data_IF_483036486477
#
_entry.id   IF_483036486477
#
_cell.length_a   1.000
_cell.length_b   1.000
_cell.length_c   1.000
_cell.angle_alpha   90.00
_cell.angle_beta   90.00
_cell.angle_gamma   90.00
#
_symmetry.space_group_name_H-M   'P 1'
#
loop_
_entity.id
_entity.type
_entity.pdbx_description
1 polymer ?
#
# COMPACT_ATOMS: atom_id res chain seq x y z
N UNK A 1 3.75 -4.51 -26.92
CA UNK A 1 4.07 -4.52 -25.07
C UNK A 1 3.36 -2.87 -24.42
N UNK A 2 3.00 -3.68 -23.41
CA UNK A 2 2.52 -2.22 -22.07
C UNK A 2 3.91 -1.69 -22.29
N UNK A 3 3.79 -0.33 -22.04
CA UNK A 3 4.81 0.35 -21.51
C UNK A 3 4.87 0.64 -19.79
N UNK A 4 6.04 1.10 -19.22
CA UNK A 4 5.91 0.86 -18.02
C UNK A 4 4.98 1.86 -17.11
N UNK A 5 4.92 2.60 -17.82
CA UNK A 5 3.43 3.72 -17.43
C UNK A 5 2.42 2.61 -16.81
N UNK A 6 1.69 2.14 -18.40
CA UNK A 6 0.65 1.41 -18.35
C UNK A 6 0.71 0.37 -17.50
N UNK A 7 1.70 -0.60 -17.25
CA UNK A 7 1.97 -1.50 -16.62
C UNK A 7 1.80 -1.03 -14.95
N UNK A 8 2.46 0.19 -14.94
CA UNK A 8 2.06 0.61 -13.13
C UNK A 8 0.50 1.15 -12.98
N UNK A 9 0.11 1.57 -13.97
CA UNK A 9 -1.14 2.18 -13.58
C UNK A 9 -1.94 1.11 -13.42
N UNK A 10 -1.81 0.04 -14.66
CA UNK A 10 -2.77 -1.44 -14.41
C UNK A 10 -2.89 -2.52 -12.74
N UNK A 11 -1.10 -2.10 -12.38
CA UNK A 11 -0.68 -2.40 -11.14
C UNK A 11 -2.00 -2.38 -10.03
N UNK A 12 -1.46 -0.56 -9.75
CA UNK A 12 -2.51 0.23 -8.60
C UNK A 12 -4.14 -0.33 -8.79
N UNK A 13 -4.62 -0.27 -10.15
CA UNK A 13 -6.01 -0.78 -10.18
C UNK A 13 -6.15 -1.90 -9.65
N UNK A 14 -5.23 -2.95 -9.92
CA UNK A 14 -5.28 -4.26 -9.25
C UNK A 14 -5.01 -4.35 -8.14
N UNK A 15 -4.67 -3.42 -7.35
CA UNK A 15 -4.20 -3.65 -5.94
C UNK A 15 -5.32 -3.06 -5.07
N UNK A 16 -6.07 -1.66 -5.74
CA UNK A 16 -7.01 -1.36 -5.66
C UNK A 16 -8.47 -2.25 -5.31
N UNK A 17 -8.71 -2.68 -6.21
CA UNK A 17 -9.55 -3.67 -6.60
C UNK A 17 -9.68 -5.07 -5.54
N UNK A 18 -8.09 -5.74 -5.67
CA UNK A 18 -8.01 -6.53 -4.65
C UNK A 18 -8.25 -6.42 -3.24
N UNK A 19 -7.54 -4.83 -2.56
CA UNK A 19 -7.85 -4.83 -1.24
C UNK A 19 -9.41 -4.32 -1.12
N UNK A 20 -9.93 -3.64 -2.03
CA UNK A 20 -11.51 -3.39 -2.33
C UNK A 20 -12.19 -4.62 -1.33
N UNK A 21 -12.12 -6.02 -2.46
CA UNK A 21 -12.45 -6.86 -2.12
C UNK A 21 -12.22 -7.90 -1.28
N UNK A 22 -11.57 -7.91 -0.90
CA UNK A 22 -11.26 -8.53 0.10
C UNK A 22 -11.12 -7.55 1.90
N UNK A 23 -11.48 -6.80 1.43
CA UNK A 23 -11.40 -5.94 3.18
C UNK A 23 -12.71 -5.54 2.95
N UNK A 24 -13.92 -5.82 2.23
CA UNK A 24 -15.62 -5.97 1.96
C UNK A 24 -15.84 -4.42 2.42
N UNK A 25 -15.23 -3.59 1.45
CA UNK A 25 -15.00 -2.44 1.11
C UNK A 25 -16.49 -2.41 0.58
N UNK A 26 -17.64 -0.94 1.31
CA UNK A 26 -18.60 -0.70 0.13
C UNK A 26 -18.53 -0.10 -1.25
N UNK A 27 -17.54 0.68 -1.07
CA UNK A 27 -16.84 1.47 -2.41
C UNK A 27 -15.69 1.33 -2.85
N UNK A 28 -14.78 1.12 -3.89
CA UNK A 28 -13.79 0.84 -4.31
C UNK A 28 -12.76 1.99 -4.02
N UNK A 29 -11.55 1.22 -3.66
CA UNK A 29 -10.59 2.21 -3.36
C UNK A 29 -10.74 3.09 -4.47
N UNK A 30 -10.36 4.48 -4.17
CA UNK A 30 -9.56 4.97 -6.13
C UNK A 30 -8.41 5.44 -5.98
N UNK A 31 -7.76 5.32 -6.99
CA UNK A 31 -6.41 5.69 -7.10
C UNK A 31 -6.51 7.36 -7.15
N UNK A 32 -5.07 7.66 -6.27
CA UNK A 32 -4.80 9.05 -6.44
C UNK A 32 -3.97 9.46 -7.70
N UNK A 33 -5.02 10.41 -8.66
CA UNK A 33 -4.05 10.63 -10.00
C UNK A 33 -3.07 11.51 -10.20
N UNK A 34 -2.48 11.84 -10.61
CA UNK A 34 -1.52 12.29 -11.36
C UNK A 34 -1.75 14.24 -11.04
N UNK A 35 -2.62 14.13 -12.04
CA UNK A 35 -3.36 15.82 -12.27
C UNK A 35 -3.89 16.17 -11.30
N UNK A 36 -4.09 15.20 -10.43
CA UNK A 36 -5.58 16.05 -9.38
C UNK A 36 -4.73 16.15 -8.13
N UNK A 37 -3.67 15.44 -7.88
CA UNK A 37 -2.47 15.35 -6.75
C UNK A 37 -1.65 16.45 -6.48
N UNK A 38 -1.18 16.69 -5.40
CA UNK A 38 -0.12 17.68 -5.11
C UNK A 38 1.17 16.49 -4.96
N UNK A 39 2.37 16.87 -5.13
CA UNK A 39 3.67 16.02 -5.19
C UNK A 39 3.92 15.42 -3.74
N UNK A 40 4.28 14.26 -4.00
CA UNK A 40 4.70 13.33 -3.31
C UNK A 40 3.56 12.78 -2.45
N UNK A 41 2.28 12.52 -2.81
CA UNK A 41 0.81 11.87 -2.39
C UNK A 41 0.94 10.66 -3.10
N UNK A 42 0.67 9.62 -2.25
CA UNK A 42 0.91 8.14 -2.68
C UNK A 42 -0.36 7.59 -3.80
N UNK A 43 -0.07 6.19 -3.95
CA UNK A 43 -0.86 6.14 -5.01
C UNK A 43 -2.34 5.54 -4.46
N UNK A 44 -2.77 4.82 -3.79
CA UNK A 44 -3.78 4.54 -2.57
C UNK A 44 -3.58 5.11 -1.06
N UNK A 45 -4.62 5.58 -1.14
CA UNK A 45 -4.72 5.69 0.84
C UNK A 45 -5.87 5.10 0.98
N UNK A 46 -5.91 4.07 2.67
CA UNK A 46 -6.88 3.39 3.02
C UNK A 46 -6.87 3.60 4.66
N UNK A 47 -7.62 4.40 5.50
CA UNK A 47 -7.31 4.89 6.53
C UNK A 47 -5.81 5.23 7.05
N UNK A 48 -5.04 5.20 7.65
CA UNK A 48 -3.66 5.42 7.74
C UNK A 48 -2.78 4.72 7.05
N UNK A 49 -2.93 3.86 6.23
CA UNK A 49 -2.09 3.42 5.25
C UNK A 49 -2.18 4.30 3.77
N UNK A 50 -0.73 4.78 3.24
CA UNK A 50 -0.43 5.26 2.39
C UNK A 50 0.69 4.20 1.47
N UNK A 51 -0.50 4.14 0.74
CA UNK A 51 0.49 2.95 -0.16
C UNK A 51 0.90 3.52 -1.51
N UNK A 52 1.87 2.82 -1.90
CA UNK A 52 2.93 2.91 -2.90
C UNK A 52 3.17 1.82 -4.09
N UNK A 53 2.64 1.87 -5.31
CA UNK A 53 2.33 0.72 -5.82
C UNK A 53 3.63 0.56 -6.80
N UNK A 54 4.28 -0.55 -6.81
CA UNK A 54 5.70 -0.73 -7.71
C UNK A 54 5.57 -1.84 -7.97
N UNK A 55 5.92 -2.22 -10.01
CA UNK A 55 5.83 -3.55 -10.67
C UNK A 55 6.95 -3.61 -11.63
N UNK A 56 7.67 -4.46 -11.50
CA UNK A 56 8.64 -4.22 -12.62
C UNK A 56 8.75 -5.59 -13.31
N UNK A 57 9.69 -5.64 -14.33
CA UNK A 57 9.45 -6.91 -15.00
C UNK A 57 11.23 -8.24 -14.26
N UNK A 58 11.67 -7.43 -13.43
CA UNK A 58 12.84 -8.78 -12.30
C UNK A 58 13.38 -7.78 -11.91
N UNK A 59 14.14 -8.64 -10.90
CA UNK A 59 14.08 -7.97 -9.46
C UNK A 59 13.90 -9.15 -8.30
N UNK A 60 14.41 -9.15 -7.28
CA UNK A 60 13.52 -9.83 -6.10
C UNK A 60 13.31 -8.95 -4.81
N UNK A 61 14.14 -7.73 -4.55
CA UNK A 61 14.59 -6.58 -3.56
C UNK A 61 14.14 -5.72 -3.97
N UNK A 62 12.83 -4.76 -3.51
CA UNK A 62 13.07 -3.42 -3.82
C UNK A 62 13.47 -2.66 -3.71
N UNK A 63 13.65 -1.79 -4.54
CA UNK A 63 15.22 -0.52 -4.67
C UNK A 63 14.46 -0.06 -3.05
N UNK A 64 16.09 0.64 -2.75
CA UNK A 64 15.65 1.22 -1.30
C UNK A 64 15.28 2.73 -1.77
N UNK A 65 15.32 3.46 -2.88
CA UNK A 65 14.55 4.42 -3.04
C UNK A 65 13.01 4.31 -3.45
N UNK A 66 12.41 2.92 -3.34
CA UNK A 66 11.00 3.32 -3.74
C UNK A 66 10.66 3.06 -2.21
N UNK A 67 11.06 2.68 -0.87
CA UNK A 67 10.49 2.86 0.28
C UNK A 67 10.57 4.42 0.87
N UNK A 68 12.03 4.84 0.42
CA UNK A 68 12.37 6.22 1.04
C UNK A 68 11.07 7.11 0.43
N UNK A 69 10.68 6.61 -0.61
CA UNK A 69 9.57 7.83 -1.75
C UNK A 69 8.46 7.67 -0.77
N UNK A 70 7.31 6.37 -0.18
CA UNK A 70 6.47 6.25 0.34
C UNK A 70 6.73 6.99 1.70
N UNK A 71 8.05 6.49 2.36
CA UNK A 71 8.35 7.00 3.79
C UNK A 71 7.95 8.68 3.54
N UNK A 72 8.57 9.14 2.41
CA UNK A 72 8.31 10.46 2.45
C UNK A 72 6.69 11.19 2.23
N UNK A 73 6.68 10.67 1.28
CA UNK A 73 5.13 10.85 1.21
C UNK A 73 3.76 10.26 2.18
N UNK A 74 4.20 9.61 3.17
CA UNK A 74 3.74 9.72 4.51
C UNK A 74 4.00 10.29 5.29
N UNK A 75 4.94 10.90 5.37
CA UNK A 75 5.64 11.51 6.54
C UNK A 75 4.92 12.82 7.51
N UNK A 76 4.48 12.15 8.77
CA UNK A 76 3.62 12.93 9.78
C UNK A 76 2.07 13.06 9.07
N UNK A 77 1.50 11.92 8.36
CA UNK A 77 0.21 11.57 7.89
C UNK A 77 -0.55 10.26 7.77
N UNK A 78 1.00 9.44 7.83
CA UNK A 78 0.01 7.98 7.66
C UNK A 78 1.43 6.90 7.98
N UNK A 79 0.98 5.85 7.50
CA UNK A 79 1.86 4.58 7.97
C UNK A 79 2.23 3.90 6.11
N UNK A 80 3.75 4.61 6.35
CA UNK A 80 4.29 4.03 4.78
C UNK A 80 3.66 2.60 4.52
N UNK A 81 3.46 2.51 2.87
CA UNK A 81 3.19 1.25 3.29
C UNK A 81 3.88 1.21 1.27
N UNK A 82 4.73 -0.34 0.86
CA UNK A 82 5.16 -0.55 -0.14
C UNK A 82 4.73 -2.06 -0.87
N UNK A 83 3.52 -1.75 -1.69
CA UNK A 83 3.45 -2.73 -2.15
C UNK A 83 4.29 -3.45 -3.33
N UNK A 84 4.56 -4.39 -3.45
CA UNK A 84 5.21 -4.30 -4.97
C UNK A 84 5.09 -6.09 -5.47
N UNK A 85 5.15 -5.96 -6.71
CA UNK A 85 5.90 -7.39 -7.37
C UNK A 85 6.93 -7.20 -8.81
N UNK A 86 7.40 -8.31 -8.60
CA UNK A 86 8.37 -8.83 -9.58
C UNK A 86 7.75 -9.71 -10.70
N UNK A 87 8.14 -9.56 -11.97
CA UNK A 87 7.10 -10.76 -12.57
C UNK A 87 7.11 -11.93 -12.31
N UNK A 88 6.47 -13.00 -12.11
CA UNK A 88 6.88 -14.33 -12.18
C UNK A 88 7.11 -14.25 -10.19
N UNK A 89 6.91 -13.74 -9.53
CA UNK A 89 6.56 -13.58 -8.22
C UNK A 89 5.13 -12.94 -8.02
N UNK A 90 5.13 -13.62 -6.37
CA UNK A 90 3.94 -12.88 -5.43
C UNK A 90 3.75 -11.60 -5.24
N UNK A 91 2.75 -10.87 -5.05
CA UNK A 91 2.61 -9.93 -4.60
C UNK A 91 3.04 -9.92 -3.38
N UNK A 92 3.87 -8.49 -2.83
CA UNK A 92 4.75 -8.45 -1.60
C UNK A 92 3.76 -7.13 -0.65
N UNK A 93 4.32 -6.74 0.32
CA UNK A 93 3.78 -5.79 1.09
C UNK A 93 4.92 -5.60 2.14
N UNK A 94 5.38 -4.42 2.25
CA UNK A 94 6.79 -4.09 3.24
C UNK A 94 6.32 -2.66 4.08
N UNK A 95 6.00 -2.90 5.41
CA UNK A 95 5.23 -1.94 6.12
C UNK A 95 6.54 -1.80 7.21
N UNK A 96 6.61 -0.71 8.11
CA UNK A 96 7.42 -0.73 9.20
C UNK A 96 7.25 -1.81 10.12
N UNK A 97 8.15 -2.05 10.83
CA UNK A 97 7.81 -3.56 11.88
C UNK A 97 6.49 -2.64 13.19
N UNK A 98 6.97 -1.71 13.25
CA UNK A 98 6.09 -0.97 14.71
C UNK A 98 4.91 -1.08 14.38
N UNK A 99 4.15 -1.29 13.27
CA UNK A 99 3.10 -1.04 12.96
C UNK A 99 2.27 -2.25 13.01
N UNK A 100 3.54 -3.46 13.77
CA UNK A 100 2.59 -4.92 13.54
C UNK A 100 2.18 -4.66 15.48
N UNK A 101 2.70 -4.19 15.91
CA UNK A 101 2.54 -3.93 17.52
C UNK A 101 2.72 -2.54 18.15
N UNK A 102 2.34 -1.72 18.63
CA UNK A 102 2.24 -0.36 18.83
C UNK A 102 3.25 -0.82 20.06
N UNK A 103 3.78 -1.34 21.04
CA UNK A 103 4.72 -1.49 22.00
C UNK A 103 6.09 -0.93 21.86
N UNK A 104 6.05 -1.70 20.23
CA UNK A 104 7.43 -0.94 19.30
C UNK A 104 7.56 0.19 19.08
N UNK A 105 9.00 0.61 19.53
CA UNK A 105 9.22 2.19 18.86
C UNK A 105 8.82 2.63 17.66
N UNK A 106 8.11 3.69 17.26
CA UNK A 106 8.43 4.29 15.74
C UNK A 106 9.72 4.50 15.11
N UNK A 107 9.74 3.57 13.93
CA UNK A 107 11.10 3.78 13.06
C UNK A 107 10.93 3.24 11.84
N UNK A 108 10.61 4.10 11.13
CA UNK A 108 10.14 3.47 9.67
C UNK A 108 11.37 2.39 8.51
N UNK A 109 13.00 3.07 9.47
CA UNK A 109 13.64 2.29 9.20
C UNK A 109 13.79 0.64 9.20
N UNK A 110 12.83 0.29 10.13
CA UNK A 110 12.62 -0.81 10.91
C UNK A 110 11.88 -1.87 9.93
N UNK A 111 12.11 -2.35 9.23
CA UNK A 111 10.83 -2.79 8.15
C UNK A 111 10.08 -4.69 8.01
N UNK A 112 9.21 -5.01 7.59
CA UNK A 112 9.08 -5.91 7.66
C UNK A 112 8.57 -6.27 6.18
N UNK A 113 8.53 -7.19 5.23
CA UNK A 113 7.47 -7.94 4.26
C UNK A 113 6.94 -8.78 3.82
N UNK A 114 5.55 -9.04 3.82
CA UNK A 114 4.44 -9.90 4.13
C UNK A 114 4.04 -10.51 2.53
N UNK A 115 3.84 -11.29 2.36
CA UNK A 115 2.94 -11.97 1.27
C UNK A 115 1.38 -10.61 1.75
N UNK A 116 0.58 -10.54 -0.34
CA UNK A 116 -0.45 -9.29 0.13
C UNK A 116 -1.44 -9.90 0.78
N UNK A 117 -1.49 -11.41 1.26
CA UNK A 117 -2.94 -12.21 1.51
C UNK A 117 -2.53 -12.11 3.71
N UNK A 118 -1.11 -12.22 4.03
CA UNK A 118 -1.10 -12.03 5.17
C UNK A 118 -1.30 -10.22 5.43
N UNK A 119 -0.80 -9.47 4.40
CA UNK A 119 -1.57 -8.11 5.15
C UNK A 119 -2.71 -7.54 4.94
N UNK A 120 -3.86 -8.09 4.36
CA UNK A 120 -5.11 -8.35 4.53
C UNK A 120 -5.51 -8.87 5.70
N UNK A 121 -4.75 -10.19 6.13
CA UNK A 121 -4.75 -10.58 7.37
C UNK A 121 -4.87 -9.42 8.46
N UNK A 122 -3.74 -9.11 8.35
CA UNK A 122 -2.86 -7.90 9.48
C UNK A 122 -3.70 -6.74 9.99
N UNK A 123 -4.40 -6.25 8.57
CA UNK A 123 -5.71 -5.33 8.79
C UNK A 123 -6.86 -5.57 9.22
N UNK A 124 -7.28 -7.06 8.95
CA UNK A 124 -8.56 -7.65 9.23
C UNK A 124 -8.16 -7.61 11.02
N UNK A 125 -7.32 -8.15 11.56
CA UNK A 125 -6.80 -8.85 12.90
C UNK A 125 -6.57 -7.68 13.40
N UNK A 126 -5.74 -6.65 12.95
CA UNK A 126 -5.22 -5.32 14.11
C UNK A 126 -5.74 -4.04 13.94
N UNK A 127 -6.39 -3.79 12.79
CA UNK A 127 -7.06 -2.57 12.34
C UNK A 127 -8.48 -2.43 11.53
N UNK A 128 -9.38 -3.61 11.89
CA UNK A 128 -10.90 -3.52 11.53
C UNK A 128 -11.55 -2.28 11.80
N UNK A 129 -11.37 -1.64 12.79
CA UNK A 129 -11.70 -0.03 12.70
C UNK A 129 -11.58 0.87 11.25
N UNK A 130 -10.33 0.44 10.80
CA UNK A 130 -10.30 0.97 9.48
C UNK A 130 -11.45 1.05 8.63
N UNK A 131 -11.62 -0.59 8.43
CA UNK A 131 -12.71 -1.09 7.65
C UNK A 131 -13.92 -0.31 7.89
N UNK A 132 -14.31 -0.46 8.91
CA UNK A 132 -15.50 0.11 9.66
C UNK A 132 -15.80 1.69 9.22
N UNK A 133 -15.18 2.47 9.21
CA UNK A 133 -14.82 3.68 9.26
C UNK A 133 -14.57 4.46 8.12
N UNK A 134 -13.88 3.40 6.73
CA UNK A 134 -14.33 3.60 5.63
C UNK A 134 -15.72 3.26 5.05
N UNK A 135 -15.98 2.41 5.50
CA UNK A 135 -17.34 1.75 5.01
C UNK A 135 -18.58 2.97 5.36
N UNK A 136 -18.34 3.39 7.01
CA UNK A 136 -19.45 4.29 6.96
C UNK A 136 -19.23 5.70 6.52
N UNK A 137 -18.09 6.10 6.48
CA UNK A 137 -17.57 7.23 5.40
C UNK A 137 -18.16 7.28 3.86
N UNK A 138 -17.92 5.80 3.68
CA UNK A 138 -18.33 6.43 1.99
C UNK A 138 -20.05 5.51 2.03
N UNK A 139 -20.58 5.66 2.68
CA UNK A 139 -22.09 5.42 2.76
C UNK A 139 -23.07 5.77 1.86
#
# INVERSE_FOLDING_TARGET
MPNSRNKGAAFERLIATNMSEELGLNVKLKRILEQTREKHLPDLIFGDWYLECKRYASGKEPATAWWQQVVDASKDKGTPTLIYKFDRQPIKVRIPLHSINNNLLVDNSITCDLFFDDFIYLIKSLYPQHIEEYNRSAA
#
